data_IF_907361223212
#
_entry.id   IF_907361223212
#
_cell.length_a   1.000
_cell.length_b   1.000
_cell.length_c   1.000
_cell.angle_alpha   90.00
_cell.angle_beta   90.00
_cell.angle_gamma   90.00
#
_symmetry.space_group_name_H-M   'P 1'
#
loop_
_entity.id
_entity.type
_entity.pdbx_description
1 polymer ?
#
# COMPACT_ATOMS: atom_id res chain seq x y z
N UNK A 1 -13.84 -4.89 -0.37
CA UNK A 1 -13.38 -3.51 -0.55
C UNK A 1 -14.22 -2.24 -1.05
N UNK A 2 -14.16 -1.16 0.15
CA UNK A 2 -15.15 -0.35 -0.18
C UNK A 2 -14.59 0.62 -0.63
N UNK A 3 -15.55 1.14 -1.93
CA UNK A 3 -15.33 2.42 -2.41
C UNK A 3 -16.71 3.46 -2.36
N UNK A 4 -15.74 4.62 -1.92
CA UNK A 4 -16.84 5.61 -1.98
C UNK A 4 -16.40 7.17 -2.78
N UNK A 5 -17.25 7.14 -3.98
CA UNK A 5 -16.52 8.06 -5.10
C UNK A 5 -17.68 9.39 -5.02
N UNK A 6 -17.83 10.03 -3.66
CA UNK A 6 -18.38 11.17 -3.23
C UNK A 6 -17.72 12.36 -4.05
N UNK A 7 -16.70 12.46 -4.70
CA UNK A 7 -16.31 13.61 -4.90
C UNK A 7 -15.34 13.45 -6.34
N UNK A 8 -15.43 12.18 -6.95
CA UNK A 8 -14.49 11.37 -7.95
C UNK A 8 -14.22 9.97 -8.15
N UNK A 9 -13.71 9.73 -9.30
CA UNK A 9 -14.06 8.11 -9.88
C UNK A 9 -12.47 7.62 -9.51
N UNK A 10 -12.53 6.36 -8.48
CA UNK A 10 -11.32 5.50 -7.79
C UNK A 10 -11.20 4.75 -9.26
N UNK A 11 -10.02 4.59 -9.67
CA UNK A 11 -9.28 3.85 -11.12
C UNK A 11 -8.60 2.90 -10.23
N UNK A 12 -8.44 1.66 -10.63
CA UNK A 12 -7.38 0.54 -10.22
C UNK A 12 -6.70 0.21 -11.69
N UNK A 13 -5.40 0.66 -11.82
CA UNK A 13 -4.55 -0.24 -12.69
C UNK A 13 -4.45 -1.46 -12.70
N UNK A 14 -4.90 -2.19 -12.54
CA UNK A 14 -4.38 -3.95 -12.57
C UNK A 14 -5.41 -4.86 -11.95
N UNK A 15 -5.42 -6.18 -11.57
CA UNK A 15 -6.10 -6.95 -10.83
C UNK A 15 -6.34 -7.00 -9.85
N UNK A 16 -7.80 -7.01 -9.33
CA UNK A 16 -8.24 -6.88 -8.07
C UNK A 16 -8.70 -8.22 -7.71
N UNK A 17 -7.80 -8.72 -6.17
CA UNK A 17 -8.88 -9.77 -6.01
C UNK A 17 -9.15 -9.86 -4.39
N UNK A 18 -10.59 -10.39 -4.35
CA UNK A 18 -11.06 -10.17 -2.94
C UNK A 18 -11.19 -11.82 -2.70
N UNK A 19 -11.32 -12.51 -1.13
CA UNK A 19 -11.39 -13.47 -0.87
C UNK A 19 -11.21 -13.67 1.21
N UNK A 20 -11.65 -14.80 1.59
CA UNK A 20 -13.05 -15.58 0.95
C UNK A 20 -14.14 -14.79 0.45
N UNK A 21 -13.95 -12.92 1.26
CA UNK A 21 -15.43 -12.38 0.78
C UNK A 21 -15.46 -11.68 -0.26
N UNK A 22 -16.05 -11.67 -1.52
CA UNK A 22 -16.68 -10.74 -2.46
C UNK A 22 -17.19 -9.72 -2.63
N UNK A 23 -17.43 -8.98 -1.48
CA UNK A 23 -17.95 -8.01 -1.69
C UNK A 23 -17.22 -6.63 -1.89
N UNK A 24 -17.94 -5.83 -2.80
CA UNK A 24 -17.45 -4.36 -2.95
C UNK A 24 -18.09 -3.45 -2.16
N UNK A 25 -18.45 -1.81 -1.96
CA UNK A 25 -19.02 -0.54 -1.99
C UNK A 25 -19.49 -0.43 -0.61
N UNK A 26 -19.21 -1.80 0.20
CA UNK A 26 -19.93 -1.58 1.41
C UNK A 26 -21.62 -1.29 1.90
N UNK A 27 -21.94 -1.79 1.01
CA UNK A 27 -23.36 -1.86 0.90
C UNK A 27 -23.86 -3.66 0.33
N UNK A 28 -23.18 -4.22 0.49
CA UNK A 28 -23.61 -5.86 -0.25
C UNK A 28 -23.57 -5.77 -1.34
N UNK A 29 -23.43 -4.97 -2.28
CA UNK A 29 -23.40 -5.17 -3.78
C UNK A 29 -22.31 -5.63 -4.03
N UNK A 30 -22.10 -7.01 -5.44
CA UNK A 30 -21.22 -7.80 -5.94
C UNK A 30 -20.55 -6.60 -6.43
N UNK A 31 -19.08 -6.75 -6.85
CA UNK A 31 -18.16 -6.30 -7.57
C UNK A 31 -18.57 -6.40 -9.17
N UNK A 32 -18.34 -4.98 -9.57
CA UNK A 32 -18.08 -4.94 -10.77
C UNK A 32 -16.62 -3.94 -11.31
N UNK A 33 -16.32 -4.19 -13.03
CA UNK A 33 -15.39 -3.64 -13.15
C UNK A 33 -15.35 -2.27 -13.77
N UNK A 34 -16.49 -1.68 -13.33
CA UNK A 34 -17.24 -0.28 -13.41
C UNK A 34 -16.89 0.64 -12.49
N UNK A 35 -17.12 0.31 -10.88
CA UNK A 35 -17.21 1.20 -10.11
C UNK A 35 -16.65 0.28 -8.97
N UNK A 36 -15.37 0.38 -8.38
CA UNK A 36 -14.28 1.04 -9.15
C UNK A 36 -14.39 1.02 -10.60
N UNK A 37 -13.59 1.74 -11.07
CA UNK A 37 -12.73 1.17 -12.33
C UNK A 37 -12.19 0.39 -12.27
N UNK A 38 -11.86 -0.74 -13.04
CA UNK A 38 -10.90 -2.24 -12.61
C UNK A 38 -10.31 -1.93 -14.54
N UNK A 39 -9.39 -2.16 -14.49
CA UNK A 39 -8.71 -1.84 -15.78
C UNK A 39 -7.91 -3.63 -15.91
N UNK A 40 -7.80 -3.85 -15.18
CA UNK A 40 -7.53 -5.81 -14.82
C UNK A 40 -8.53 -6.58 -15.00
N UNK A 41 -8.45 -8.09 -14.10
CA UNK A 41 -9.01 -8.92 -14.11
C UNK A 41 -9.36 -8.42 -12.62
N UNK A 42 -10.95 -8.70 -12.65
CA UNK A 42 -11.82 -8.85 -11.02
C UNK A 42 -11.66 -10.27 -10.70
N UNK A 43 -10.72 -11.00 -9.73
CA UNK A 43 -10.92 -12.37 -9.16
C UNK A 43 -11.46 -12.25 -7.59
N UNK A 44 -12.60 -12.70 -7.66
CA UNK A 44 -13.84 -12.63 -6.47
C UNK A 44 -14.19 -14.49 -6.49
N UNK A 45 -13.33 -14.96 -5.10
CA UNK A 45 -13.38 -15.98 -4.17
C UNK A 45 -13.32 -17.25 -5.22
N UNK A 46 -11.98 -17.11 -6.48
CA UNK A 46 -11.86 -18.19 -7.10
C UNK A 46 -10.01 -18.65 -6.48
N UNK A 47 -9.74 -19.33 -7.55
CA UNK A 47 -8.36 -20.29 -7.44
C UNK A 47 -7.06 -18.86 -6.94
N UNK A 48 -7.08 -18.25 -8.16
CA UNK A 48 -6.22 -17.30 -8.23
C UNK A 48 -6.03 -15.94 -7.00
N UNK A 49 -7.68 -14.94 -6.56
CA UNK A 49 -7.69 -14.44 -5.01
C UNK A 49 -7.50 -15.26 -3.94
N UNK A 50 -7.36 -16.48 -3.64
CA UNK A 50 -7.24 -17.42 -2.92
C UNK A 50 -5.74 -17.25 -2.59
N UNK A 51 -5.07 -18.03 -3.96
CA UNK A 51 -3.62 -18.09 -4.28
C UNK A 51 -2.67 -16.86 -3.64
N UNK A 52 -3.30 -15.60 -3.91
CA UNK A 52 -2.60 -14.49 -3.81
C UNK A 52 -2.81 -14.09 -2.49
N UNK A 53 -4.02 -13.97 -1.82
CA UNK A 53 -3.59 -14.07 -0.32
C UNK A 53 -3.01 -15.12 0.58
N UNK A 54 -3.03 -16.38 0.18
CA UNK A 54 -1.51 -17.18 0.80
C UNK A 54 -0.38 -16.70 0.50
N UNK A 55 -0.10 -16.30 -0.77
CA UNK A 55 1.24 -15.69 -1.07
C UNK A 55 1.56 -13.99 0.00
N UNK A 56 0.08 -13.19 -0.09
CA UNK A 56 0.68 -11.69 0.50
C UNK A 56 0.97 -12.56 2.43
N UNK A 57 0.04 -13.89 2.87
CA UNK A 57 0.90 -13.77 4.18
C UNK A 57 2.59 -14.15 4.18
N UNK A 58 2.77 -14.75 3.41
CA UNK A 58 4.36 -15.41 2.84
C UNK A 58 5.11 -14.18 2.43
N UNK A 59 4.61 -13.17 2.06
CA UNK A 59 5.49 -11.90 2.09
C UNK A 59 5.84 -11.03 3.00
N UNK A 60 4.48 -11.22 4.05
CA UNK A 60 4.11 -10.31 4.89
C UNK A 60 5.18 -11.19 6.10
N UNK A 61 5.38 -12.11 6.20
CA UNK A 61 6.33 -13.40 7.07
C UNK A 61 8.01 -12.58 6.69
N UNK A 62 8.01 -13.12 5.38
CA UNK A 62 9.21 -12.48 4.81
C UNK A 62 9.88 -11.06 5.08
N UNK A 63 9.03 -10.14 4.62
CA UNK A 63 9.44 -8.89 5.19
C UNK A 63 9.64 -8.69 6.66
N UNK A 64 8.42 -9.03 7.49
CA UNK A 64 8.99 -8.93 8.94
C UNK A 64 10.28 -9.73 9.27
N UNK A 65 10.76 -10.71 8.50
CA UNK A 65 11.40 -11.58 9.17
C UNK A 65 12.88 -10.93 9.05
N UNK A 66 12.91 -9.99 7.99
CA UNK A 66 14.44 -9.45 7.15
C UNK A 66 15.30 -9.50 8.56
N UNK A 67 15.76 -8.91 8.54
CA UNK A 67 17.08 -8.39 9.85
C UNK A 67 16.95 -6.44 9.74
N UNK A 68 16.48 -5.86 10.81
CA UNK A 68 16.53 -4.31 10.56
C UNK A 68 17.72 -3.81 10.41
N UNK A 69 17.84 -3.07 9.61
CA UNK A 69 19.49 -2.03 9.71
C UNK A 69 18.79 -0.63 10.67
N UNK A 70 17.85 -0.36 10.93
CA UNK A 70 17.54 1.40 11.74
C UNK A 70 15.96 1.08 12.02
N UNK A 71 16.05 1.36 13.23
CA UNK A 71 14.90 1.24 13.91
C UNK A 71 14.18 3.36 14.16
N UNK A 72 13.20 3.23 13.22
CA UNK A 72 12.80 4.64 13.40
C UNK A 72 11.69 4.52 13.44
N UNK A 73 10.11 5.57 14.09
CA UNK A 73 9.08 5.57 13.78
C UNK A 73 8.74 6.88 13.22
N UNK A 74 9.09 8.05 13.18
CA UNK A 74 8.67 9.06 12.03
C UNK A 74 9.78 9.36 11.30
N UNK A 75 9.33 9.22 10.09
CA UNK A 75 10.38 8.94 8.64
C UNK A 75 10.19 10.40 7.92
N UNK A 76 9.30 11.46 8.76
CA UNK A 76 9.20 12.65 7.91
C UNK A 76 10.66 13.51 7.62
N UNK A 77 11.26 14.11 6.60
CA UNK A 77 11.84 14.82 5.75
C UNK A 77 13.61 13.70 6.11
N UNK A 78 13.10 12.39 5.68
CA UNK A 78 14.52 11.84 5.83
C UNK A 78 14.47 11.30 4.45
N UNK A 79 16.10 10.97 4.41
CA UNK A 79 16.36 10.59 3.04
C UNK A 79 17.11 8.92 3.59
N UNK A 80 16.82 8.48 2.84
CA UNK A 80 16.61 6.74 3.30
C UNK A 80 17.21 5.92 1.78
N UNK A 81 18.77 5.37 2.47
CA UNK A 81 19.63 4.88 1.69
C UNK A 81 18.48 3.34 1.48
N UNK A 82 18.60 2.16 0.77
CA UNK A 82 17.94 1.08 0.38
C UNK A 82 18.44 0.22 1.96
N UNK A 83 17.28 -0.41 2.11
CA UNK A 83 17.62 -0.83 3.55
C UNK A 83 16.08 -1.45 4.22
N UNK A 84 16.23 -1.88 5.54
CA UNK A 84 15.37 -2.93 6.02
C UNK A 84 15.04 -1.65 7.55
N UNK A 85 13.38 -0.97 7.42
CA UNK A 85 13.20 0.32 8.49
C UNK A 85 12.28 -0.10 9.38
N UNK A 86 12.77 -0.44 11.02
CA UNK A 86 11.68 -0.74 11.79
C UNK A 86 10.75 0.25 12.81
N UNK A 87 9.60 -0.31 12.50
CA UNK A 87 9.32 0.61 14.03
C UNK A 87 8.50 -0.17 15.09
N UNK A 88 8.76 -0.76 15.69
CA UNK A 88 7.89 -1.41 17.36
C UNK A 88 6.84 -0.88 17.51
N UNK A 89 6.11 0.66 16.81
CA UNK A 89 4.94 1.26 17.12
C UNK A 89 4.22 1.31 15.50
N UNK A 90 3.49 2.50 16.05
CA UNK A 90 3.22 3.49 14.51
C UNK A 90 4.29 3.98 13.83
N UNK A 91 4.56 3.96 12.44
CA UNK A 91 5.36 4.42 11.44
C UNK A 91 4.78 5.89 11.43
N UNK A 92 4.74 6.73 10.60
CA UNK A 92 4.41 7.68 10.23
C UNK A 92 5.03 8.99 9.35
N UNK A 93 4.22 9.73 8.15
CA UNK A 93 4.98 10.77 7.78
C UNK A 93 3.85 11.61 7.83
N UNK A 94 4.47 12.87 8.57
CA UNK A 94 3.93 14.35 8.98
C UNK A 94 2.76 14.75 7.63
N UNK A 95 2.08 15.37 8.13
CA UNK A 95 1.25 16.38 7.33
C UNK A 95 1.75 17.28 6.39
N UNK A 96 1.58 17.19 4.69
CA UNK A 96 2.71 17.52 3.87
C UNK A 96 4.21 17.23 3.80
N UNK A 97 4.37 16.22 5.04
CA UNK A 97 5.63 15.70 5.01
C UNK A 97 6.22 14.56 3.76
N UNK A 98 7.57 14.56 3.77
CA UNK A 98 8.18 13.60 2.83
C UNK A 98 9.27 13.01 2.74
N UNK A 99 9.02 11.65 3.01
CA UNK A 99 9.94 11.03 3.29
C UNK A 99 10.89 10.42 1.39
N UNK A 100 11.95 10.77 1.18
CA UNK A 100 12.92 10.42 0.27
C UNK A 100 13.52 9.16 0.18
N UNK A 101 13.01 8.15 -0.86
CA UNK A 101 13.91 7.09 -0.80
C UNK A 101 15.45 7.11 -2.29
N UNK A 102 16.08 7.40 -1.60
CA UNK A 102 17.68 6.84 -2.80
C UNK A 102 18.19 5.53 -2.61
N UNK A 103 17.99 5.72 -3.79
CA UNK A 103 18.30 4.42 -4.81
C UNK A 103 20.02 4.90 -4.52
N UNK A 104 20.88 5.59 -4.81
CA UNK A 104 22.06 6.08 -4.81
C UNK A 104 22.95 5.15 -5.99
N UNK A 105 21.74 5.37 -7.18
CA UNK A 105 22.48 5.00 -8.78
C UNK A 105 22.02 3.54 -8.73
N UNK A 106 21.46 2.65 -7.83
CA UNK A 106 21.19 0.95 -7.66
C UNK A 106 19.47 0.92 -8.15
N UNK A 107 19.61 0.62 -9.37
CA UNK A 107 18.00 -0.05 -10.05
C UNK A 107 17.69 -1.35 -9.21
N UNK A 108 17.99 -1.53 -8.51
CA UNK A 108 17.69 -2.81 -7.78
C UNK A 108 17.70 -2.43 -6.32
N UNK A 109 17.87 -1.57 -5.80
CA UNK A 109 18.07 -1.26 -4.59
C UNK A 109 16.21 -1.52 -3.98
N UNK A 110 16.59 -1.91 -2.61
CA UNK A 110 15.45 -2.28 -1.82
C UNK A 110 14.87 -1.66 -0.60
N UNK A 111 13.72 -1.59 -0.64
CA UNK A 111 13.49 -0.87 0.70
C UNK A 111 12.17 -1.80 1.33
N UNK A 112 12.44 -2.31 3.21
CA UNK A 112 11.02 -2.72 3.66
C UNK A 112 11.21 -1.96 4.98
N UNK A 113 9.88 -1.53 4.91
CA UNK A 113 9.40 -1.12 6.23
C UNK A 113 8.74 -2.20 7.30
N UNK A 114 9.06 -2.19 7.98
CA UNK A 114 8.60 -3.36 9.15
C UNK A 114 8.10 -2.41 10.46
N UNK A 115 6.53 -2.34 10.35
CA UNK A 115 5.40 -1.57 10.91
C UNK A 115 5.08 -2.32 12.51
N UNK A 116 5.81 -2.29 13.37
CA UNK A 116 5.18 -3.47 14.89
C UNK A 116 3.69 -2.72 14.88
N UNK A 117 2.74 -1.72 14.47
CA UNK A 117 1.44 -1.49 14.56
C UNK A 117 0.78 -0.68 13.46
N UNK A 118 0.26 0.24 13.48
CA UNK A 118 -0.31 1.02 11.98
C UNK A 118 0.85 2.21 11.33
N UNK A 119 0.62 1.93 9.53
CA UNK A 119 1.47 3.03 8.88
C UNK A 119 0.33 4.15 8.97
N UNK A 120 0.57 5.36 9.45
CA UNK A 120 0.11 6.44 9.04
C UNK A 120 0.72 7.49 8.56
N UNK A 121 0.31 7.81 7.13
CA UNK A 121 0.75 8.75 6.10
C UNK A 121 -0.08 9.89 5.82
N UNK A 122 0.00 10.66 6.76
CA UNK A 122 -0.76 12.07 6.56
C UNK A 122 -1.22 13.20 5.92
N UNK A 123 -2.19 13.28 5.54
CA UNK A 123 -2.65 14.63 4.81
C UNK A 123 -1.59 15.11 3.57
N UNK A 124 -2.06 15.11 2.63
CA UNK A 124 -0.33 15.96 1.37
C UNK A 124 1.13 15.46 1.30
N UNK A 125 0.99 14.10 2.41
CA UNK A 125 2.57 13.73 2.36
C UNK A 125 2.88 12.93 0.97
N UNK A 126 4.44 12.43 1.14
CA UNK A 126 4.65 12.04 -0.23
C UNK A 126 6.08 11.25 0.57
N UNK A 127 6.09 9.74 -0.65
CA UNK A 127 6.98 8.80 -0.88
C UNK A 127 7.79 9.57 -1.76
N UNK A 128 8.58 10.19 -1.59
CA UNK A 128 9.83 10.25 -3.00
C UNK A 128 11.05 9.30 -3.36
N UNK A 129 10.96 8.98 -4.86
CA UNK A 129 11.81 7.74 -5.32
C UNK A 129 12.56 9.19 -5.90
N UNK A 130 14.22 8.88 -5.91
CA UNK A 130 15.19 9.58 -6.71
C UNK A 130 16.66 8.34 -6.71
N UNK A 131 16.87 8.49 -7.59
CA UNK A 131 18.51 8.21 -7.87
C UNK A 131 17.94 6.32 -8.19
N UNK A 132 17.60 6.23 -8.91
CA UNK A 132 17.19 4.77 -9.11
C UNK A 132 16.36 4.06 -8.19
N UNK A 133 15.91 4.53 -7.32
CA UNK A 133 14.74 4.21 -6.66
C UNK A 133 13.50 4.17 -7.30
N UNK A 134 13.10 2.69 -7.17
CA UNK A 134 11.74 2.28 -7.88
C UNK A 134 10.67 1.52 -7.01
N UNK A 135 8.96 2.02 -7.32
CA UNK A 135 8.13 1.73 -6.44
C UNK A 135 7.86 0.12 -6.28
N UNK A 136 8.04 -0.95 -7.24
CA UNK A 136 8.36 -2.03 -7.20
C UNK A 136 9.23 -2.86 -6.20
N UNK A 137 10.30 -2.12 -5.55
CA UNK A 137 11.24 -2.56 -4.73
C UNK A 137 11.40 -2.01 -3.54
N UNK A 138 9.86 -0.97 -2.39
CA UNK A 138 9.69 -0.96 -1.59
C UNK A 138 8.58 -1.32 -1.25
N UNK A 139 8.91 -1.90 0.50
CA UNK A 139 7.60 -2.91 0.49
C UNK A 139 7.59 -2.24 2.23
N UNK A 140 6.23 -2.38 2.38
CA UNK A 140 5.70 -1.54 3.77
C UNK A 140 4.96 -3.02 4.34
N UNK A 141 5.97 -3.47 5.34
CA UNK A 141 5.10 -4.78 6.11
C UNK A 141 4.62 -4.45 7.71
N UNK A 142 3.10 -4.38 8.01
CA UNK A 142 2.78 -3.69 9.03
C UNK A 142 1.22 -4.75 9.51
N UNK A 143 2.25 -4.70 10.79
CA UNK A 143 1.28 -5.53 11.49
C UNK A 143 -0.04 -5.68 11.84
N UNK A 144 -0.81 -4.01 11.52
CA UNK A 144 -2.08 -3.62 11.72
C UNK A 144 -2.55 -3.15 10.68
N UNK A 145 -2.77 -1.85 10.45
CA UNK A 145 -3.47 -1.35 9.24
C UNK A 145 -2.85 -0.09 8.56
N UNK A 146 -2.92 0.22 7.95
CA UNK A 146 -2.46 1.37 6.61
C UNK A 146 -3.33 2.50 6.55
N UNK A 147 -2.90 3.61 7.46
CA UNK A 147 -3.86 5.06 6.79
C UNK A 147 -3.05 6.11 5.59
N UNK A 148 -3.58 5.84 4.56
CA UNK A 148 -3.08 6.95 3.43
C UNK A 148 -3.97 8.03 3.73
N UNK A 149 -3.48 9.71 3.77
CA UNK A 149 -4.33 10.86 4.29
C UNK A 149 -5.05 11.32 2.68
N UNK A 150 -5.63 12.22 3.01
CA UNK A 150 -6.12 12.92 1.51
C UNK A 150 -4.93 13.57 0.68
N UNK A 151 -5.28 14.03 -0.70
CA UNK A 151 -3.53 14.24 -1.43
C UNK A 151 -2.44 13.79 -1.29
N UNK A 152 -2.32 12.12 -0.41
CA UNK A 152 -1.16 11.44 -0.54
C UNK A 152 -0.59 10.81 -2.18
N UNK A 153 0.93 11.18 -2.35
CA UNK A 153 1.15 10.34 -3.14
C UNK A 153 2.35 9.00 -3.12
N UNK A 154 2.17 8.26 -3.07
CA UNK A 154 2.25 6.97 -1.98
C UNK A 154 3.26 6.10 -3.39
N UNK A 155 4.06 5.24 -2.94
CA UNK A 155 5.24 4.34 -3.64
C UNK A 155 5.37 3.24 -2.93
N UNK A 156 5.35 2.06 -3.29
CA UNK A 156 5.37 0.50 -2.96
C UNK A 156 4.13 -0.11 -2.69
N UNK A 157 4.47 -1.30 -2.02
CA UNK A 157 3.33 -2.31 -2.22
C UNK A 157 3.35 -2.54 -0.48
N UNK A 158 2.05 -1.97 -0.12
CA UNK A 158 1.25 -2.21 1.23
C UNK A 158 0.93 -3.77 1.26
N UNK A 159 1.78 -4.25 2.77
CA UNK A 159 1.41 -5.88 3.22
C UNK A 159 0.73 -5.45 4.33
N UNK A 160 -0.37 -5.05 4.67
CA UNK A 160 -1.17 -4.86 5.73
C UNK A 160 -1.75 -6.11 6.13
N UNK A 161 -1.39 -6.21 7.57
CA UNK A 161 -2.26 -7.27 8.01
C UNK A 161 -4.07 -7.44 8.10
N UNK A 162 -4.21 -5.89 8.94
CA UNK A 162 -5.73 -5.74 9.27
C UNK A 162 -6.22 -5.40 7.70
N UNK A 163 -6.00 -3.97 7.90
CA UNK A 163 -7.01 -3.03 6.59
C UNK A 163 -6.29 -1.64 5.99
N UNK A 164 -6.45 -1.81 4.95
CA UNK A 164 -5.70 -0.10 4.09
C UNK A 164 -7.13 0.86 4.04
N UNK A 165 -6.99 2.23 4.49
CA UNK A 165 -7.95 3.17 4.38
C UNK A 165 -7.17 4.09 3.47
N UNK A 166 -7.67 4.35 2.22
CA UNK A 166 -7.25 5.52 0.95
C UNK A 166 -8.07 7.28 1.37
N UNK A 167 -7.27 7.89 1.82
CA UNK A 167 -8.44 8.70 1.48
C UNK A 167 -8.56 9.76 0.03
N UNK A 168 -9.38 10.98 0.06
CA UNK A 168 -9.45 11.55 -1.43
C UNK A 168 -8.52 11.67 -1.86
N UNK A 169 -8.47 11.63 -3.01
CA UNK A 169 -7.65 11.99 -4.29
C UNK A 169 -6.35 11.64 -4.02
N UNK A 170 -6.07 10.88 -3.47
CA UNK A 170 -4.27 10.23 -3.28
C UNK A 170 -4.08 9.04 -4.61
N UNK A 171 -3.00 9.06 -4.63
CA UNK A 171 -2.09 8.59 -6.04
C UNK A 171 -1.58 6.93 -5.18
N UNK A 172 -1.37 6.18 -5.98
CA UNK A 172 -0.97 5.22 -5.35
C UNK A 172 0.05 4.49 -6.62
N UNK A 173 1.64 4.23 -6.68
CA UNK A 173 1.92 3.51 -7.87
C UNK A 173 2.31 2.63 -6.80
N UNK A 174 2.15 1.56 -7.06
CA UNK A 174 1.99 0.11 -6.25
C UNK A 174 1.13 -0.93 -5.85
N UNK A 175 0.84 -1.44 -4.50
CA UNK A 175 0.11 -2.32 -4.78
C UNK A 175 -0.62 -2.14 -3.00
N UNK A 176 -2.02 -2.26 -2.94
CA UNK A 176 -2.69 -2.36 -1.85
C UNK A 176 -3.01 -3.66 -1.56
N UNK A 177 -2.29 -4.23 -0.25
CA UNK A 177 -2.96 -5.79 0.38
C UNK A 177 -3.16 -5.63 1.41
N UNK A 178 -3.91 -6.46 2.15
CA UNK A 178 -4.24 -7.05 2.75
C UNK A 178 -4.90 -8.12 3.49
N UNK A 179 -4.64 -9.07 4.81
CA UNK A 179 -5.07 -10.68 4.89
C UNK A 179 -6.39 -10.56 5.63
N UNK A 180 -6.53 -9.64 6.53
CA UNK A 180 -8.03 -9.71 7.52
C UNK A 180 -9.25 -9.12 7.11
N UNK A 181 -8.59 -8.01 6.56
CA UNK A 181 -9.10 -6.45 6.60
C UNK A 181 -10.12 -6.52 4.94
N UNK A 182 -10.21 -5.24 5.27
CA UNK A 182 -11.04 -4.03 4.19
C UNK A 182 -9.83 -3.09 3.52
N UNK A 183 -10.36 -3.04 1.96
CA UNK A 183 -9.49 -1.48 1.40
C UNK A 183 -10.71 -0.64 1.56
N UNK A 184 -10.58 0.56 1.58
CA UNK A 184 -11.04 1.51 1.79
C UNK A 184 -10.76 2.67 0.39
N UNK A 185 -11.18 2.82 -0.31
CA UNK A 185 -11.08 3.71 -1.25
C UNK A 185 -11.91 5.40 -1.57
N UNK A 186 -11.26 6.13 -2.05
CA UNK A 186 -12.37 7.48 -1.99
C UNK A 186 -11.42 8.22 -3.02
N UNK A 187 -12.05 7.96 -4.51
CA UNK A 187 -11.55 8.84 -5.24
C UNK A 187 -10.27 8.72 -5.75
N UNK A 188 -9.80 7.25 -5.62
CA UNK A 188 -8.60 7.06 -5.57
C UNK A 188 -7.66 6.70 -7.02
N UNK A 189 -6.48 7.16 -7.20
CA UNK A 189 -5.77 6.18 -8.52
C UNK A 189 -4.20 5.45 -7.92
N UNK A 190 -4.82 4.13 -8.48
CA UNK A 190 -4.06 2.92 -8.13
C UNK A 190 -3.38 2.22 -8.93
N UNK A 191 -1.79 2.45 -9.62
CA UNK A 191 -1.28 1.87 -10.40
C UNK A 191 -0.21 0.97 -10.07
N UNK A 192 -0.05 -0.41 -11.19
CA UNK A 192 1.02 -1.23 -10.93
C UNK A 192 2.65 -0.25 -10.76
N UNK A 193 3.72 -0.71 -10.07
CA UNK A 193 4.67 -0.29 -10.31
C UNK A 193 5.37 -0.47 -11.97
N UNK A 194 5.86 0.32 -12.90
CA UNK A 194 6.20 -0.33 -14.33
C UNK A 194 7.37 -1.29 -14.08
N UNK A 195 7.59 -2.19 -14.83
CA UNK A 195 8.47 -3.22 -14.86
C UNK A 195 10.08 -2.76 -15.25
#
# INVERSE_FOLDING_TARGET
>A
LTNSNASGTTTLGGDVGLSPTGTCIGDGVPCTATNPVITGTLHVNDAAAAQAKADLVSASTEAAGRPSNRTVNDITGMILAPGVYKSGSTMSIAVGGTVTLDGQGDDNAVWIFQVGSSLTVNNNAQVLLINGARAKNVFWAISASSTLGTEVSFQGTVLARASNSVGTDSTVVGRLLCSDGTITLLSNTITLPPL
#
